data_IF_473025041537
#
_entry.id   IF_473025041537
#
_cell.length_a   1.000
_cell.length_b   1.000
_cell.length_c   1.000
_cell.angle_alpha   90.00
_cell.angle_beta   90.00
_cell.angle_gamma   90.00
#
_symmetry.space_group_name_H-M   'P 1'
#
loop_
_entity.id
_entity.type
_entity.pdbx_description
1 polymer ?
#
# COMPACT_ATOMS: atom_id res chain seq x y z
N UNK A 1 -13.43 0.92 -0.17
CA UNK A 1 -11.69 0.48 0.30
C UNK A 1 -11.01 2.44 -0.02
N UNK A 2 -9.55 2.36 0.11
CA UNK A 2 -9.15 3.32 0.00
C UNK A 2 -7.89 2.23 -0.45
N UNK A 3 -7.56 2.89 -1.62
CA UNK A 3 -6.16 2.31 -1.86
C UNK A 3 -5.12 3.09 -2.22
N UNK A 4 -3.69 2.70 -2.32
CA UNK A 4 -2.38 3.90 -2.34
C UNK A 4 -2.62 5.25 -1.57
N UNK A 5 -1.76 5.63 -0.96
CA UNK A 5 -1.32 7.06 -0.33
C UNK A 5 -1.04 8.15 -1.57
N UNK A 6 -1.02 7.60 -2.69
CA UNK A 6 -1.42 8.97 -4.22
C UNK A 6 -2.16 8.53 -4.88
N UNK A 7 -2.56 9.20 -5.77
CA UNK A 7 -3.52 8.96 -7.46
C UNK A 7 -2.81 8.05 -8.22
N UNK A 8 -3.40 7.55 -9.10
CA UNK A 8 -2.73 7.23 -10.26
C UNK A 8 -2.53 8.52 -11.84
N UNK A 9 -1.81 8.35 -12.14
CA UNK A 9 -1.23 9.42 -13.20
C UNK A 9 -1.19 8.85 -13.97
N UNK A 10 -1.19 9.58 -14.92
CA UNK A 10 -0.57 9.18 -16.65
C UNK A 10 0.83 9.68 -16.78
N UNK A 11 1.25 7.81 -17.15
CA UNK A 11 2.55 7.92 -17.41
C UNK A 11 3.48 9.26 -18.96
N UNK A 12 2.91 9.45 -18.82
CA UNK A 12 3.24 10.88 -20.25
C UNK A 12 3.44 12.06 -19.61
N UNK A 13 2.16 12.16 -19.01
CA UNK A 13 1.91 13.86 -18.64
C UNK A 13 1.92 13.83 -17.18
N UNK A 14 2.24 12.91 -16.50
CA UNK A 14 2.46 12.73 -14.83
C UNK A 14 1.04 13.34 -13.96
N UNK A 15 -0.21 13.52 -14.72
CA UNK A 15 -1.14 14.17 -14.11
C UNK A 15 -1.97 13.29 -14.05
N UNK A 16 -3.15 13.60 -12.85
CA UNK A 16 -4.04 12.78 -12.69
C UNK A 16 -4.82 12.53 -13.40
N UNK A 17 -5.11 10.95 -13.54
CA UNK A 17 -6.11 10.64 -14.80
C UNK A 17 -7.57 10.47 -14.10
N UNK A 18 -8.51 11.13 -15.02
CA UNK A 18 -9.58 11.68 -14.57
C UNK A 18 -10.37 10.06 -14.82
N UNK A 19 -10.48 9.56 -13.63
CA UNK A 19 -11.44 8.27 -13.60
C UNK A 19 -12.60 8.73 -13.97
N UNK A 20 -13.70 8.59 -14.80
CA UNK A 20 -15.55 8.88 -14.27
C UNK A 20 -15.71 7.56 -13.86
N UNK A 21 -15.69 6.06 -13.64
CA UNK A 21 -16.05 4.94 -13.29
C UNK A 21 -14.47 3.99 -13.62
N UNK A 22 -14.27 2.95 -12.67
CA UNK A 22 -13.38 2.24 -12.90
C UNK A 22 -13.96 0.37 -11.76
N UNK A 23 -13.27 -0.25 -12.28
CA UNK A 23 -13.54 -1.62 -11.71
C UNK A 23 -12.80 -2.23 -10.81
N UNK A 24 -12.68 -2.66 -9.91
CA UNK A 24 -11.44 -3.66 -8.80
C UNK A 24 -11.57 -4.83 -9.18
N UNK A 25 -11.11 -5.50 -9.75
CA UNK A 25 -10.77 -6.81 -10.08
C UNK A 25 -9.73 -7.98 -9.34
N UNK A 26 -9.96 -8.81 -9.28
CA UNK A 26 -8.55 -9.97 -8.40
C UNK A 26 -7.35 -9.66 -9.68
N UNK A 27 -6.28 -9.83 -9.08
CA UNK A 27 -5.62 -10.05 -9.91
C UNK A 27 -4.51 -10.96 -9.45
N UNK A 28 -3.38 -12.10 -9.96
CA UNK A 28 -2.61 -12.49 -9.52
C UNK A 28 -1.26 -12.05 -9.97
N UNK A 29 -0.24 -12.66 -8.77
CA UNK A 29 0.91 -12.43 -9.13
C UNK A 29 1.99 -13.22 -9.97
N UNK A 30 2.58 -13.67 -11.21
CA UNK A 30 3.06 -13.87 -12.18
C UNK A 30 4.60 -13.60 -11.88
N UNK A 31 5.23 -12.71 -11.56
CA UNK A 31 6.48 -12.88 -11.11
C UNK A 31 6.82 -11.52 -10.50
N UNK A 32 8.20 -11.30 -9.75
CA UNK A 32 8.74 -10.03 -9.48
C UNK A 32 9.74 -10.21 -9.69
N UNK A 33 9.78 -8.67 -10.42
CA UNK A 33 11.25 -8.60 -10.90
C UNK A 33 11.43 -7.60 -9.63
N UNK A 34 12.56 -7.69 -9.27
CA UNK A 34 13.72 -7.57 -8.34
C UNK A 34 13.94 -6.23 -8.40
N UNK A 35 14.56 -5.12 -7.62
CA UNK A 35 14.94 -3.77 -7.54
C UNK A 35 16.16 -3.92 -7.88
N UNK A 36 16.98 -2.94 -8.26
CA UNK A 36 18.39 -2.78 -8.12
C UNK A 36 18.86 -0.97 -7.72
N UNK A 37 20.13 -0.87 -7.59
CA UNK A 37 20.10 0.89 -7.08
C UNK A 37 20.28 1.60 -8.69
N UNK A 38 18.97 2.35 -8.03
CA UNK A 38 18.29 3.64 -9.23
C UNK A 38 17.59 3.03 -10.22
N UNK A 39 16.69 1.70 -10.08
CA UNK A 39 15.62 0.90 -10.57
C UNK A 39 14.76 0.52 -9.75
N UNK A 40 13.53 0.75 -9.28
CA UNK A 40 12.79 0.18 -8.74
C UNK A 40 12.05 -0.73 -9.00
N UNK A 41 11.98 -2.24 -8.28
CA UNK A 41 11.68 -3.51 -8.80
C UNK A 41 9.91 -3.43 -9.07
N UNK A 42 9.24 -4.33 -9.50
CA UNK A 42 7.89 -4.74 -9.86
C UNK A 42 7.34 -5.77 -9.27
N UNK A 43 6.13 -5.57 -8.93
CA UNK A 43 5.22 -6.83 -8.88
C UNK A 43 4.53 -6.60 -10.47
N UNK A 44 4.87 -7.92 -11.16
CA UNK A 44 4.29 -8.25 -12.49
C UNK A 44 3.11 -9.53 -12.21
N UNK A 45 1.77 -8.84 -12.24
CA UNK A 45 0.71 -9.86 -12.66
C UNK A 45 -0.63 -9.62 -13.45
N UNK A 46 -0.98 -10.04 -13.76
CA UNK A 46 -2.37 -10.41 -14.38
C UNK A 46 -3.84 -10.29 -13.62
N UNK A 47 -4.65 -9.66 -14.63
CA UNK A 47 -5.95 -9.34 -14.12
C UNK A 47 -7.07 -9.82 -14.57
N UNK A 48 -7.59 -10.86 -13.57
CA UNK A 48 -8.47 -11.59 -13.89
C UNK A 48 -10.10 -10.93 -14.18
N UNK A 49 -10.80 -11.66 -15.48
CA UNK A 49 -11.89 -10.60 -15.52
C UNK A 49 -13.35 -12.01 -15.80
N UNK A 50 -12.87 -12.31 -15.21
CA UNK A 50 -14.25 -13.61 -14.95
C UNK A 50 -15.41 -12.84 -14.10
N UNK A 51 -16.68 -13.28 -13.85
CA UNK A 51 -17.62 -12.81 -13.49
C UNK A 51 -17.43 -12.65 -12.17
N UNK A 52 -17.06 -13.66 -11.18
CA UNK A 52 -16.86 -13.91 -10.39
C UNK A 52 -15.55 -13.09 -9.58
N UNK A 53 -14.32 -12.97 -10.14
CA UNK A 53 -13.58 -11.84 -10.35
C UNK A 53 -13.42 -10.60 -9.98
N UNK A 54 -14.98 -9.89 -10.12
CA UNK A 54 -15.54 -8.35 -9.74
C UNK A 54 -15.38 -8.09 -8.36
N UNK A 55 -14.71 -7.06 -7.99
CA UNK A 55 -14.47 -7.32 -6.65
C UNK A 55 -15.24 -5.60 -5.81
N UNK A 56 -15.47 -5.13 -7.13
CA UNK A 56 -16.30 -3.52 -6.83
C UNK A 56 -15.91 -2.67 -7.39
N UNK A 57 -16.12 -1.43 -7.29
CA UNK A 57 -16.17 0.23 -8.51
C UNK A 57 -14.96 0.93 -7.64
N UNK A 58 -13.99 1.48 -8.88
CA UNK A 58 -13.52 2.77 -8.36
C UNK A 58 -14.52 4.15 -8.42
N UNK A 59 -14.86 4.52 -7.45
CA UNK A 59 -15.44 5.93 -7.88
C UNK A 59 -14.70 7.15 -7.85
N UNK A 60 -13.17 7.04 -7.38
CA UNK A 60 -12.55 8.87 -7.26
C UNK A 60 -10.95 7.70 -7.19
N UNK A 61 -10.41 8.95 -8.04
CA UNK A 61 -8.73 8.92 -8.50
C UNK A 61 -8.52 10.26 -7.78
N UNK A 62 -7.31 10.75 -6.22
CA UNK A 62 -7.20 11.66 -5.86
C UNK A 62 -5.67 11.73 -5.54
N UNK A 63 -4.99 12.73 -5.40
CA UNK A 63 -3.93 13.14 -5.18
C UNK A 63 -3.23 11.98 -3.92
N UNK A 64 -4.18 11.52 -2.85
CA UNK A 64 -4.29 10.67 -1.71
C UNK A 64 -4.34 9.39 -2.21
N UNK A 65 -5.19 9.18 -2.75
CA UNK A 65 -5.54 7.74 -3.31
C UNK A 65 -6.54 7.54 -3.74
N UNK A 66 -6.95 6.26 -4.38
CA UNK A 66 -7.73 5.86 -5.16
C UNK A 66 -9.00 5.34 -4.15
N UNK A 67 -10.24 5.79 -4.09
CA UNK A 67 -11.74 5.83 -3.25
C UNK A 67 -12.70 4.82 -4.16
N UNK A 68 -13.48 3.89 -3.37
CA UNK A 68 -14.21 3.28 -4.14
C UNK A 68 -15.16 2.54 -2.88
N UNK A 69 -16.10 1.52 -3.80
CA UNK A 69 -17.04 0.62 -2.74
C UNK A 69 -16.44 -0.86 -3.14
N UNK A 70 -16.53 -1.69 -2.54
CA UNK A 70 -16.20 -3.39 -2.54
C UNK A 70 -17.82 -3.79 -2.15
N UNK A 71 -17.70 -4.69 -3.15
CA UNK A 71 -18.66 -5.38 -3.23
C UNK A 71 -19.05 -6.59 -1.93
N UNK A 72 -20.34 -6.73 -1.18
CA UNK A 72 -20.56 -7.27 0.03
C UNK A 72 -20.05 -8.62 -0.28
N UNK A 73 -19.84 -9.35 -1.72
CA UNK A 73 -19.49 -10.89 -1.58
C UNK A 73 -17.85 -11.06 -1.16
N UNK A 74 -17.02 -9.79 -0.95
CA UNK A 74 -16.11 -10.21 -0.94
C UNK A 74 -15.38 -9.47 0.85
N UNK A 75 -16.39 -9.00 1.42
CA UNK A 75 -16.96 -8.47 3.13
C UNK A 75 -17.25 -10.07 3.79
N UNK A 76 -18.33 -10.47 2.85
CA UNK A 76 -18.78 -11.88 3.55
C UNK A 76 -17.56 -13.70 3.18
N UNK A 77 -16.86 -13.00 3.02
CA UNK A 77 -15.75 -13.81 3.09
C UNK A 77 -15.41 -14.46 4.46
N UNK A 78 -15.25 -15.47 4.76
CA UNK A 78 -15.23 -15.66 6.42
C UNK A 78 -14.00 -15.63 6.91
N UNK A 79 -12.72 -14.82 6.05
CA UNK A 79 -11.60 -14.93 6.20
C UNK A 79 -10.89 -13.25 6.52
N UNK A 80 -11.78 -12.55 6.36
CA UNK A 80 -11.22 -11.08 6.70
C UNK A 80 -10.99 -10.70 8.11
N UNK A 81 -9.96 -10.63 8.91
CA UNK A 81 -9.36 -10.10 9.53
C UNK A 81 -9.76 -8.41 10.19
N UNK A 82 -10.04 -8.14 10.94
CA UNK A 82 -10.23 -6.38 11.85
C UNK A 82 -9.24 -6.43 12.35
N UNK A 83 -8.34 -5.66 12.28
CA UNK A 83 -7.61 -4.55 13.01
C UNK A 83 -8.00 -3.13 13.75
N UNK A 84 -7.46 -3.16 15.12
CA UNK A 84 -7.62 -1.94 15.79
C UNK A 84 -6.79 -0.77 14.99
N UNK A 85 -7.24 0.75 14.76
CA UNK A 85 -6.22 1.62 13.64
C UNK A 85 -5.56 2.27 15.31
N UNK A 86 -4.69 2.25 14.59
CA UNK A 86 -3.58 3.25 15.51
C UNK A 86 -3.26 4.68 15.17
N UNK A 87 -3.88 5.75 16.41
CA UNK A 87 -3.43 6.98 16.00
C UNK A 87 -2.45 7.53 15.76
N UNK A 88 -2.07 9.13 15.51
CA UNK A 88 -0.40 9.38 15.19
C UNK A 88 0.04 9.32 16.24
N UNK A 89 -0.22 9.66 18.01
CA UNK A 89 0.24 9.24 18.92
C UNK A 89 0.71 8.55 19.42
N UNK A 90 -0.17 7.29 18.89
CA UNK A 90 0.12 5.91 19.67
C UNK A 90 1.63 5.36 18.64
N UNK A 91 2.07 5.75 17.58
CA UNK A 91 3.37 5.42 16.67
C UNK A 91 3.85 6.03 17.44
N UNK A 92 5.29 4.48 16.94
CA UNK A 92 6.60 4.90 17.69
C UNK A 92 7.62 4.79 16.72
N UNK A 93 8.80 5.04 16.64
CA UNK A 93 9.96 4.54 16.28
C UNK A 93 10.48 3.31 16.33
N UNK A 94 11.09 2.42 15.44
CA UNK A 94 11.38 0.91 16.04
C UNK A 94 10.60 -0.22 15.63
N UNK A 95 10.39 -1.08 16.12
CA UNK A 95 9.87 -2.59 15.04
C UNK A 95 8.64 -2.38 14.78
N UNK A 96 8.13 -2.53 13.42
CA UNK A 96 6.62 -2.69 13.23
C UNK A 96 7.00 -3.94 11.72
N UNK A 97 5.69 -4.14 11.50
CA UNK A 97 5.58 -5.28 10.29
C UNK A 97 5.12 -4.11 8.84
N UNK A 98 4.57 -5.22 8.22
CA UNK A 98 3.62 -4.91 6.85
C UNK A 98 3.42 -6.24 6.06
N UNK A 99 1.81 -6.18 6.04
CA UNK A 99 1.44 -7.34 5.22
C UNK A 99 1.15 -6.94 3.79
N UNK A 100 1.50 -7.95 3.48
CA UNK A 100 1.92 -7.91 1.69
C UNK A 100 1.72 -9.29 1.20
N UNK A 101 1.38 -9.35 0.00
CA UNK A 101 1.32 -10.68 -1.04
C UNK A 101 3.11 -10.08 -2.12
N UNK A 102 3.70 -10.91 -1.70
CA UNK A 102 4.76 -11.01 -2.70
C UNK A 102 5.10 -12.58 -2.91
N UNK A 103 4.12 -13.04 -2.80
CA UNK A 103 4.36 -14.87 -3.62
C UNK A 103 2.50 -15.17 -3.47
N UNK A 104 2.18 -15.99 -3.20
CA UNK A 104 1.12 -16.83 -3.55
C UNK A 104 0.10 -16.20 -2.50
N UNK A 105 0.46 -15.86 -0.94
CA UNK A 105 -0.06 -15.44 -0.30
C UNK A 105 -0.03 -14.21 0.43
N UNK A 106 -0.71 -13.50 1.22
CA UNK A 106 -0.32 -12.23 1.79
C UNK A 106 0.73 -12.88 3.36
N UNK A 107 1.18 -12.48 3.47
CA UNK A 107 2.42 -12.42 4.64
C UNK A 107 2.80 -11.25 4.76
N UNK A 108 2.92 -11.38 6.60
CA UNK A 108 3.61 -10.34 7.49
C UNK A 108 5.06 -10.21 7.59
N UNK A 109 5.75 -9.27 7.06
CA UNK A 109 7.02 -9.45 7.01
C UNK A 109 7.45 -7.89 8.25
N UNK A 110 8.87 -8.12 8.93
CA UNK A 110 9.46 -7.07 9.70
C UNK A 110 10.04 -5.87 8.71
N UNK A 111 9.63 -4.62 9.78
CA UNK A 111 10.38 -3.46 9.15
C UNK A 111 10.41 -2.68 10.61
N UNK A 112 11.37 -1.94 10.37
CA UNK A 112 12.04 -0.69 11.28
C UNK A 112 11.37 0.96 11.19
N UNK A 113 10.55 1.29 11.65
CA UNK A 113 10.06 2.91 11.42
C UNK A 113 11.09 3.79 12.07
N UNK A 114 12.18 4.33 11.15
CA UNK A 114 13.46 4.82 11.59
C UNK A 114 12.99 6.04 12.20
N UNK A 115 11.95 6.83 11.10
CA UNK A 115 11.39 8.76 11.15
C UNK A 115 9.90 8.30 11.18
N UNK A 116 9.46 9.58 11.75
CA UNK A 116 7.93 9.58 12.12
C UNK A 116 7.77 11.61 12.16
N UNK A 117 7.03 11.84 10.92
CA UNK A 117 6.83 13.28 10.56
C UNK A 117 5.86 14.03 10.85
N UNK A 118 5.30 13.77 11.69
CA UNK A 118 3.74 14.37 11.92
C UNK A 118 3.38 15.88 11.34
N UNK A 119 4.14 16.49 10.82
CA UNK A 119 4.02 17.91 10.10
C UNK A 119 4.00 18.20 8.56
N UNK A 120 4.58 17.40 8.05
CA UNK A 120 4.83 17.15 6.16
C UNK A 120 3.55 17.08 5.68
N UNK A 121 3.58 18.45 5.01
CA UNK A 121 3.17 18.91 4.12
C UNK A 121 2.51 17.64 2.81
N UNK A 122 3.44 16.88 2.72
CA UNK A 122 3.03 15.63 2.09
C UNK A 122 2.71 14.14 2.74
N UNK A 123 1.70 14.26 2.67
CA UNK A 123 1.09 13.02 3.71
C UNK A 123 1.46 11.49 3.39
N UNK A 124 2.07 11.82 2.25
CA UNK A 124 2.46 10.27 1.60
C UNK A 124 3.96 10.12 2.16
N UNK A 125 4.35 11.20 3.14
CA UNK A 125 5.95 10.76 3.39
C UNK A 125 5.97 11.20 4.99
N UNK A 126 4.67 10.90 6.06
CA UNK A 126 4.41 10.49 7.13
C UNK A 126 5.41 9.51 7.76
N UNK A 127 5.71 8.61 7.64
CA UNK A 127 7.11 8.13 7.95
C UNK A 127 7.81 7.13 7.15
N UNK A 128 9.10 7.49 7.78
CA UNK A 128 10.31 6.66 7.03
C UNK A 128 10.21 4.84 7.68
N UNK A 129 10.67 3.88 6.60
CA UNK A 129 10.42 2.68 6.90
C UNK A 129 11.21 2.21 6.05
N UNK A 130 12.11 0.75 7.21
CA UNK A 130 13.23 0.26 6.66
C UNK A 130 12.89 -1.57 6.74
N UNK A 131 13.07 -1.97 5.56
CA UNK A 131 12.96 -3.25 5.42
C UNK A 131 13.53 -4.34 5.79
N UNK A 132 13.70 -4.88 7.41
CA UNK A 132 14.78 -5.28 8.13
C UNK A 132 14.39 -7.15 7.94
N UNK A 133 13.31 -7.70 7.31
CA UNK A 133 13.15 -9.05 7.24
C UNK A 133 13.62 -9.93 5.87
N UNK A 134 15.08 -10.03 6.39
CA UNK A 134 15.46 -11.36 5.37
C UNK A 134 14.81 -12.03 4.11
N UNK A 135 13.72 -12.18 4.20
CA UNK A 135 12.82 -13.47 3.02
C UNK A 135 12.41 -12.59 2.61
N UNK A 136 11.78 -11.47 2.77
CA UNK A 136 11.00 -9.97 1.90
C UNK A 136 12.38 -9.41 1.03
N UNK A 137 13.73 -9.37 1.42
CA UNK A 137 14.42 -9.07 0.98
C UNK A 137 15.35 -9.68 0.03
N UNK A 138 15.24 -11.70 0.41
CA UNK A 138 15.30 -12.18 -0.84
C UNK A 138 15.34 -12.08 -1.64
N UNK A 139 13.47 -12.15 -1.66
CA UNK A 139 12.38 -12.07 -2.75
C UNK A 139 12.42 -10.91 -3.33
N UNK A 140 12.72 -9.82 -3.44
CA UNK A 140 12.06 -8.58 -4.17
C UNK A 140 12.96 -7.40 -3.86
N UNK A 141 14.58 -7.57 -3.20
CA UNK A 141 15.30 -6.55 -2.84
C UNK A 141 14.97 -5.01 -2.32
N UNK A 142 14.15 -5.55 -1.81
CA UNK A 142 13.32 -4.34 -0.54
C UNK A 142 12.15 -3.99 -0.98
N UNK A 143 11.45 -2.47 -1.15
CA UNK A 143 10.06 -2.11 -1.46
C UNK A 143 10.11 -1.88 -3.04
N UNK A 144 9.07 -2.95 -3.76
CA UNK A 144 8.80 -2.69 -5.12
C UNK A 144 7.34 -1.86 -5.71
N UNK A 145 7.55 -1.46 -6.87
CA UNK A 145 6.02 -1.11 -7.06
C UNK A 145 5.01 -2.62 -7.15
N UNK A 146 3.93 -2.00 -6.31
CA UNK A 146 3.34 -2.80 -6.64
C UNK A 146 2.79 -2.80 -5.06
N UNK A 147 3.55 -3.10 -3.82
CA UNK A 147 3.78 -2.76 -2.78
C UNK A 147 2.96 -1.47 -1.74
N UNK A 148 2.88 -0.69 -2.53
CA UNK A 148 2.10 0.57 -2.34
C UNK A 148 0.84 0.49 -1.82
N UNK A 149 0.36 0.49 -1.10
CA UNK A 149 -1.10 0.54 0.18
C UNK A 149 -1.06 -1.25 0.92
N UNK A 150 0.28 -1.36 1.05
CA UNK A 150 0.75 -2.21 1.96
C UNK A 150 0.47 -2.28 3.68
N UNK A 151 -0.78 -2.60 4.18
CA UNK A 151 -0.75 -1.92 5.85
C UNK A 151 0.52 -2.39 6.65
N UNK A 152 0.63 -1.31 7.37
CA UNK A 152 1.80 -1.26 8.42
C UNK A 152 1.08 -1.47 9.91
N UNK A 153 1.79 -2.20 10.48
CA UNK A 153 1.13 -2.97 11.62
C UNK A 153 2.34 -2.64 12.76
N UNK A 154 1.90 -1.85 13.93
CA UNK A 154 2.53 -1.88 15.17
C UNK A 154 1.65 -1.76 16.40
N UNK A 155 2.39 -2.52 17.30
CA UNK A 155 1.67 -3.10 18.56
C UNK A 155 -0.07 -3.89 18.22
N UNK A 156 -0.26 -4.17 17.40
CA UNK A 156 -1.37 -5.32 16.73
C UNK A 156 -2.08 -3.93 16.28
N UNK A 157 -1.95 -3.01 15.92
CA UNK A 157 -2.81 -1.88 15.10
C UNK A 157 -2.50 -1.66 13.65
N UNK A 158 -3.46 -1.53 12.92
CA UNK A 158 -2.80 -0.46 11.52
C UNK A 158 -2.18 0.71 11.97
N UNK A 159 -1.30 1.54 11.56
CA UNK A 159 -0.92 2.27 11.92
C UNK A 159 -1.15 3.27 10.50
N UNK A 160 -0.85 2.56 9.46
CA UNK A 160 -0.94 3.50 7.90
C UNK A 160 -0.50 2.17 6.92
N UNK A 161 -0.02 2.69 5.70
CA UNK A 161 0.26 2.18 4.36
C UNK A 161 1.66 2.58 3.76
N UNK A 162 2.17 2.04 3.01
CA UNK A 162 3.34 2.06 2.16
C UNK A 162 2.92 2.90 1.23
N UNK A 163 3.64 3.16 0.96
CA UNK A 163 3.44 4.74 -0.38
C UNK A 163 4.55 4.58 -1.66
N UNK A 164 5.75 4.99 -1.26
CA UNK A 164 6.88 5.35 -2.02
C UNK A 164 8.38 4.63 -1.68
N UNK A 165 9.46 4.57 -2.91
CA UNK A 165 10.55 3.87 -2.19
C UNK A 165 11.66 4.90 -2.17
N UNK A 166 12.52 4.61 -1.64
CA UNK A 166 13.97 5.57 -2.46
C UNK A 166 14.03 4.82 -3.03
N UNK A 167 14.20 5.58 -4.01
CA UNK A 167 14.76 5.44 -5.70
C UNK A 167 16.79 4.60 -5.33
N UNK A 168 17.46 5.16 -4.61
CA UNK A 168 18.93 4.96 -3.70
C UNK A 168 18.79 4.24 -3.29
N UNK A 169 17.81 3.75 -2.30
CA UNK A 169 17.93 2.65 -1.56
C UNK A 169 16.29 1.46 -1.31
N UNK A 170 16.65 1.04 -2.33
CA UNK A 170 15.19 -0.09 -2.33
C UNK A 170 14.85 -0.10 -0.80
N UNK A 171 15.80 -1.02 0.20
CA UNK A 171 15.03 -1.56 1.20
C UNK A 171 14.38 -0.19 1.64
N UNK A 172 14.51 0.69 1.75
CA UNK A 172 13.60 2.02 2.70
C UNK A 172 12.91 2.76 2.11
N UNK A 173 11.96 3.45 2.60
CA UNK A 173 10.60 4.15 2.00
C UNK A 173 9.98 4.64 2.97
N UNK A 174 8.75 5.49 2.53
CA UNK A 174 7.75 6.12 3.11
C UNK A 174 6.29 5.38 3.42
N UNK A 175 5.81 5.76 4.17
CA UNK A 175 4.29 5.26 4.75
C UNK A 175 3.56 6.15 4.34
N UNK A 176 2.29 6.81 4.69
CA UNK A 176 1.45 7.48 5.11
C UNK A 176 0.43 6.67 6.75
N UNK A 177 0.15 7.75 7.09
CA UNK A 177 -0.57 7.52 8.59
C UNK A 177 -2.32 6.80 7.89
N UNK A 178 -2.74 6.32 8.82
CA UNK A 178 -4.12 5.90 8.80
C UNK A 178 -4.92 6.56 8.80
N UNK A 179 -4.66 7.34 9.78
CA UNK A 179 -5.63 8.70 10.36
C UNK A 179 -5.45 9.56 9.54
N UNK A 180 -4.59 9.84 8.17
CA UNK A 180 -4.68 10.75 7.28
C UNK A 180 -5.71 9.85 5.87
N UNK A 181 -5.48 8.91 5.89
CA UNK A 181 -6.17 7.74 4.59
C UNK A 181 -7.81 8.10 5.50
N UNK A 182 -8.21 7.78 6.44
CA UNK A 182 -9.72 8.37 6.76
C UNK A 182 -10.04 9.09 6.33
N UNK A 183 -8.93 9.92 6.74
CA UNK A 183 -9.49 11.86 6.66
C UNK A 183 -10.03 11.91 5.15
N UNK A 184 -9.31 10.86 4.24
CA UNK A 184 -9.73 11.58 2.92
C UNK A 184 -10.59 10.94 2.60
N UNK A 185 -10.94 9.66 2.78
CA UNK A 185 -11.98 8.81 2.65
C UNK A 185 -13.71 9.70 3.26
N UNK A 186 -13.03 10.56 4.48
CA UNK A 186 -14.58 11.14 4.78
C UNK A 186 -14.78 12.25 4.52
N UNK A 187 -13.69 13.34 3.94
CA UNK A 187 -13.83 14.35 3.00
C UNK A 187 -13.19 13.98 1.85
N UNK A 188 -14.63 13.72 1.17
CA UNK A 188 -15.05 13.74 0.20
C UNK A 188 -14.57 14.45 -1.39
#
# INVERSE_FOLDING_TARGET
>A
FGALGHGITDVDTGLLMNVKEGGLYRADIVQINKGEKGTPGEVVGVIRKGDDDHYGYVDKNTRQGIFGQVDESVYNCKKTKKYPMGLKQDIKTGKATILCQVSDRIEEYNIEIEKIELNTENYSKGMVLHITDKKLLSLTNGIVQGMSGSPIMQDGKIIGAVTHVFVQDSTRGYGIFVENMIKFSDNP
#
